data_IF_324786574934
#
_entry.id   IF_324786574934
#
_cell.length_a   1.000
_cell.length_b   1.000
_cell.length_c   1.000
_cell.angle_alpha   90.00
_cell.angle_beta   90.00
_cell.angle_gamma   90.00
#
_symmetry.space_group_name_H-M   'P 1'
#
loop_
_entity.id
_entity.type
_entity.pdbx_description
1 polymer ?
#
# COMPACT_ATOMS: atom_id res chain seq x y z
N UNK A 1 7.83 28.48 -1.78
CA UNK A 1 7.66 27.94 -1.72
C UNK A 1 7.85 27.56 -1.34
N UNK A 2 8.02 27.45 -2.01
CA UNK A 2 7.45 26.70 -1.41
C UNK A 2 7.99 25.85 -1.52
N UNK A 3 7.90 25.80 -1.86
CA UNK A 3 7.40 24.84 -2.18
C UNK A 3 7.86 24.09 -1.68
N UNK A 4 7.70 24.53 -1.86
CA UNK A 4 7.45 23.62 -1.97
C UNK A 4 7.94 22.83 -1.74
N UNK A 5 7.80 22.68 -1.40
CA UNK A 5 7.92 21.89 -1.60
C UNK A 5 8.14 21.40 -1.60
N UNK A 6 7.86 21.85 -1.88
CA UNK A 6 7.83 20.86 -1.88
C UNK A 6 8.09 19.83 -1.93
N UNK A 7 8.61 20.35 -2.01
CA UNK A 7 8.72 19.06 -1.93
C UNK A 7 9.28 19.02 -2.02
N UNK A 8 9.40 19.15 -2.06
CA UNK A 8 9.72 17.70 -1.77
C UNK A 8 10.33 17.21 -1.53
N UNK A 9 9.63 17.31 -1.38
CA UNK A 9 10.05 16.36 -1.21
C UNK A 9 10.51 15.34 -0.82
N UNK A 10 10.41 15.51 -1.96
CA UNK A 10 11.05 14.99 -1.50
C UNK A 10 11.80 14.70 -1.51
N UNK A 11 12.19 14.32 -2.06
CA UNK A 11 12.82 13.65 -2.82
C UNK A 11 13.62 13.02 -2.10
N UNK A 12 13.35 13.13 -2.07
CA UNK A 12 13.53 12.04 -2.05
C UNK A 12 14.07 11.17 -1.94
N UNK A 13 13.39 11.13 -1.79
CA UNK A 13 13.77 10.04 -0.99
C UNK A 13 14.62 9.32 -1.54
N UNK A 14 14.75 9.67 -1.76
CA UNK A 14 15.54 8.45 -2.37
C UNK A 14 15.20 7.41 -1.65
N UNK A 15 14.95 6.60 -3.07
CA UNK A 15 14.90 5.01 -2.16
C UNK A 15 13.08 4.85 -1.44
N UNK A 16 12.62 5.91 -1.29
CA UNK A 16 11.44 5.74 -0.39
C UNK A 16 10.19 5.24 -1.15
N UNK A 17 9.86 4.30 -1.29
CA UNK A 17 8.74 3.65 -1.99
C UNK A 17 7.43 4.72 -1.74
N UNK A 18 6.88 4.56 -3.06
CA UNK A 18 5.39 5.41 -2.75
C UNK A 18 3.98 3.87 -2.35
N UNK A 19 3.60 4.22 -1.38
CA UNK A 19 2.70 3.15 -0.62
C UNK A 19 1.05 3.94 -0.79
N UNK A 20 0.52 3.01 -1.34
CA UNK A 20 -1.39 3.03 -1.07
C UNK A 20 -1.61 1.86 -0.63
N UNK A 21 -2.80 2.09 0.26
CA UNK A 21 -3.76 0.99 0.71
C UNK A 21 -4.91 1.67 0.89
N UNK A 22 -5.32 0.76 0.03
CA UNK A 22 -6.77 0.32 -0.48
C UNK A 22 -7.28 -0.23 0.77
N UNK A 23 -8.49 0.79 1.68
CA UNK A 23 -9.26 -0.18 2.25
C UNK A 23 -10.72 -0.31 2.56
N UNK A 24 -11.72 -0.55 3.38
CA UNK A 24 -13.16 -0.66 2.95
C UNK A 24 -13.62 -0.71 4.55
N UNK A 25 -14.51 -0.10 4.52
CA UNK A 25 -15.57 0.13 5.32
C UNK A 25 -15.68 -1.15 6.49
N UNK A 26 -15.35 -1.36 8.09
CA UNK A 26 -14.95 -2.33 9.22
C UNK A 26 -14.10 -3.12 8.60
N UNK A 27 -12.87 -2.91 7.96
CA UNK A 27 -12.02 -4.00 7.12
C UNK A 27 -11.20 -4.13 8.59
N UNK A 28 -11.23 -5.08 9.60
CA UNK A 28 -10.15 -5.07 10.85
C UNK A 28 -8.79 -5.95 10.17
N UNK A 29 -8.18 -6.29 9.12
CA UNK A 29 -7.29 -6.90 8.08
C UNK A 29 -6.22 -5.17 8.16
N UNK A 30 -7.66 -3.94 7.54
CA UNK A 30 -6.79 -2.84 6.92
C UNK A 30 -6.42 -2.11 8.23
N UNK A 31 -7.24 -2.49 9.23
CA UNK A 31 -6.60 -1.61 10.50
C UNK A 31 -5.25 -1.81 10.86
N UNK A 32 -5.44 -3.46 10.97
CA UNK A 32 -4.10 -4.05 11.79
C UNK A 32 -2.77 -3.94 10.22
N UNK A 33 -3.39 -3.65 8.95
CA UNK A 33 -2.33 -3.34 7.99
C UNK A 33 -1.80 -1.26 8.47
N UNK A 34 -2.66 -0.62 7.94
CA UNK A 34 -2.21 0.42 8.59
C UNK A 34 -1.25 0.60 10.09
N UNK A 35 -1.92 -0.16 11.00
CA UNK A 35 -1.21 0.06 12.39
C UNK A 35 0.02 -0.15 12.03
N UNK A 36 0.77 -0.87 11.12
CA UNK A 36 1.71 -1.91 11.24
C UNK A 36 3.06 -0.80 10.51
N UNK A 37 2.20 -0.39 9.48
CA UNK A 37 3.02 0.84 8.77
C UNK A 37 3.95 2.11 9.49
N UNK A 38 2.12 2.57 10.07
CA UNK A 38 2.71 3.67 11.07
C UNK A 38 3.36 3.91 12.10
N UNK A 39 3.46 2.39 12.61
CA UNK A 39 4.77 2.05 13.74
C UNK A 39 5.47 1.74 13.39
N UNK A 40 5.94 1.43 11.78
CA UNK A 40 6.77 1.29 10.96
C UNK A 40 7.51 2.47 10.65
N UNK A 41 6.99 3.57 11.11
CA UNK A 41 7.34 4.48 9.98
C UNK A 41 7.73 4.84 8.32
N UNK A 42 6.23 4.09 8.06
CA UNK A 42 5.99 4.32 6.90
C UNK A 42 4.72 5.04 6.26
N UNK A 43 4.95 5.96 5.48
CA UNK A 43 4.41 7.06 4.88
C UNK A 43 3.56 6.08 3.98
N UNK A 44 1.87 6.32 3.90
CA UNK A 44 1.32 5.52 3.08
C UNK A 44 0.30 6.57 2.48
N UNK A 45 -0.36 6.30 1.27
CA UNK A 45 -2.07 7.19 1.02
C UNK A 45 -2.66 6.36 1.19
N UNK A 46 -3.82 6.56 2.15
CA UNK A 46 -5.25 5.39 2.11
C UNK A 46 -6.14 6.02 1.01
N UNK A 47 -6.53 5.36 0.31
CA UNK A 47 -7.42 5.47 -0.53
C UNK A 47 -9.01 3.93 -0.22
N UNK A 48 -10.09 4.71 0.00
CA UNK A 48 -11.29 3.64 0.29
C UNK A 48 -11.92 3.35 -0.75
N UNK A 49 -12.11 1.82 -1.06
CA UNK A 49 -12.88 1.17 -2.21
C UNK A 49 -14.05 1.35 -2.61
N UNK A 50 -14.24 2.37 -1.34
CA UNK A 50 -15.98 2.39 -1.62
C UNK A 50 -16.16 3.42 -2.08
N UNK A 51 -14.76 4.37 -2.68
CA UNK A 51 -14.98 5.80 -3.23
C UNK A 51 -15.14 5.17 -4.88
N UNK A 52 -15.87 5.89 -5.70
CA UNK A 52 -16.82 5.64 -7.28
C UNK A 52 -15.17 6.03 -7.85
N UNK A 53 -14.20 7.20 -7.55
CA UNK A 53 -13.81 7.70 -8.36
C UNK A 53 -12.26 6.67 -8.04
N UNK A 54 -12.24 6.02 -6.99
CA UNK A 54 -11.26 5.32 -7.04
C UNK A 54 -11.37 3.86 -7.34
N UNK A 55 -12.78 3.11 -7.36
CA UNK A 55 -12.78 2.10 -8.05
C UNK A 55 -12.39 2.36 -9.73
N UNK A 56 -13.27 3.54 -9.65
CA UNK A 56 -12.88 3.74 -11.55
C UNK A 56 -11.53 3.90 -11.67
N UNK A 57 -10.76 3.92 -11.03
CA UNK A 57 -9.29 4.23 -11.35
C UNK A 57 -8.66 2.40 -11.25
N UNK A 58 -8.94 2.21 -10.53
CA UNK A 58 -8.38 0.56 -10.67
C UNK A 58 -8.96 -0.28 -11.72
N UNK A 59 -10.37 0.33 -11.82
CA UNK A 59 -10.73 -0.35 -13.10
C UNK A 59 -9.85 0.12 -14.28
N UNK A 60 -9.85 0.97 -14.63
CA UNK A 60 -9.37 1.96 -16.03
C UNK A 60 -7.42 0.93 -15.98
N UNK A 61 -7.28 1.20 -14.97
CA UNK A 61 -5.53 0.15 -15.13
C UNK A 61 -5.50 -1.74 -14.91
N UNK A 62 -7.37 -1.88 -15.19
CA UNK A 62 -7.20 -3.57 -14.99
C UNK A 62 -6.40 -4.27 -13.53
N UNK A 63 -7.50 -3.58 -12.59
CA UNK A 63 -6.78 -4.13 -11.47
C UNK A 63 -7.80 -4.62 -11.00
N UNK A 64 -8.09 -5.92 -10.41
CA UNK A 64 -8.98 -6.65 -10.50
C UNK A 64 -8.71 -6.24 -8.74
N UNK A 65 -9.71 -6.23 -7.70
CA UNK A 65 -9.73 -5.85 -6.32
C UNK A 65 -11.12 -7.25 -5.72
N UNK A 66 -10.84 -8.03 -5.19
CA UNK A 66 -11.11 -8.91 -5.08
C UNK A 66 -11.76 -8.78 -3.50
N UNK A 67 -10.81 -8.05 -2.24
CA UNK A 67 -11.30 -7.94 -1.29
C UNK A 67 -10.14 -7.05 -0.36
N UNK A 68 -10.51 -6.32 0.57
CA UNK A 68 -9.36 -5.45 1.34
C UNK A 68 -8.47 -6.24 2.61
N UNK A 69 -7.16 -5.53 2.63
CA UNK A 69 -6.61 -4.57 1.86
C UNK A 69 -6.08 -4.67 0.76
N UNK A 70 -5.73 -3.78 0.02
CA UNK A 70 -4.72 -3.43 -1.00
C UNK A 70 -3.55 -3.20 -1.11
N UNK A 71 -2.58 -3.80 -1.12
CA UNK A 71 -1.48 -2.73 -1.02
C UNK A 71 -0.62 -3.01 -2.39
N UNK A 72 -0.78 -1.54 -2.60
CA UNK A 72 0.25 -0.89 -3.98
C UNK A 72 1.38 -0.42 -3.78
N UNK A 73 2.53 -1.18 -4.37
CA UNK A 73 3.97 -0.24 -3.96
C UNK A 73 4.74 0.14 -5.30
N UNK A 74 4.64 1.52 -4.97
CA UNK A 74 4.98 1.78 -6.34
C UNK A 74 4.10 1.51 -7.78
N UNK A 75 4.62 0.69 -8.64
CA UNK A 75 3.50 0.39 -9.37
C UNK A 75 3.09 -1.26 -9.23
N UNK A 76 3.05 -1.56 -8.27
CA UNK A 76 3.04 -3.39 -8.14
C UNK A 76 2.23 -3.21 -7.14
N UNK A 77 0.97 -4.23 -7.33
CA UNK A 77 -0.26 -4.29 -6.65
C UNK A 77 -0.17 -5.45 -5.97
N UNK A 78 -0.69 -5.77 -4.64
CA UNK A 78 -0.29 -6.48 -3.91
C UNK A 78 -1.80 -7.14 -3.39
N UNK A 79 -2.21 -8.21 -3.47
CA UNK A 79 -3.76 -8.48 -2.46
C UNK A 79 -3.18 -8.77 -0.99
N UNK A 80 -4.03 -8.98 -0.61
CA UNK A 80 -4.39 -9.48 1.20
C UNK A 80 -3.42 -10.30 1.09
N UNK A 81 -4.13 -11.21 0.41
CA UNK A 81 -3.48 -12.92 0.31
C UNK A 81 -2.01 -12.98 0.45
N UNK A 82 -1.31 -11.86 0.04
CA UNK A 82 0.09 -11.92 -0.10
C UNK A 82 0.94 -11.61 0.88
N UNK A 83 0.09 -10.98 2.21
CA UNK A 83 1.11 -10.70 3.55
C UNK A 83 -0.01 -10.63 4.60
N UNK A 84 -0.88 -11.66 4.40
CA UNK A 84 -1.65 -11.78 5.51
C UNK A 84 -1.76 -13.56 5.17
N UNK A 85 -1.71 -13.99 6.59
CA UNK A 85 -1.98 -15.60 7.12
C UNK A 85 -3.10 -15.81 7.64
N UNK A 86 -4.24 -15.62 6.95
CA UNK A 86 -5.52 -15.82 7.20
C UNK A 86 -5.55 -14.23 8.38
N UNK A 87 -6.09 -14.05 9.30
CA UNK A 87 -6.50 -12.89 9.85
C UNK A 87 -4.80 -12.07 10.28
N UNK A 88 -3.96 -13.14 10.40
CA UNK A 88 -2.68 -12.07 11.23
C UNK A 88 -1.67 -11.95 9.83
N UNK A 89 -1.32 -10.64 10.31
CA UNK A 89 -0.08 -9.92 9.20
C UNK A 89 1.17 -10.81 9.76
N UNK A 90 1.19 -11.25 7.74
CA UNK A 90 2.78 -12.02 7.86
C UNK A 90 3.85 -10.76 7.26
N UNK A 91 4.35 -10.38 8.35
CA UNK A 91 5.60 -9.49 8.51
C UNK A 91 6.55 -9.98 7.80
N UNK A 92 7.04 -11.09 7.82
CA UNK A 92 8.08 -10.97 7.01
C UNK A 92 7.95 -11.13 5.29
N UNK A 93 6.64 -11.26 4.78
CA UNK A 93 6.06 -11.32 3.60
C UNK A 93 5.75 -9.65 3.11
N UNK A 94 5.11 -8.84 4.26
CA UNK A 94 5.34 -7.67 4.40
C UNK A 94 6.41 -6.89 3.71
N UNK A 95 7.22 -6.77 4.42
CA UNK A 95 8.62 -6.53 4.48
C UNK A 95 9.34 -6.49 3.26
N UNK A 96 9.01 -7.74 2.49
CA UNK A 96 10.12 -7.82 1.51
C UNK A 96 8.94 -7.55 0.37
N UNK A 97 8.18 -7.48 0.22
CA UNK A 97 7.37 -6.43 -0.87
C UNK A 97 7.61 -4.94 -0.31
N UNK A 98 8.07 -4.91 0.63
CA UNK A 98 8.20 -3.09 0.82
C UNK A 98 9.72 -2.91 0.36
N UNK A 99 10.31 -3.79 0.41
CA UNK A 99 11.63 -3.63 0.14
C UNK A 99 12.19 -3.71 -1.39
N UNK A 100 10.50 -4.10 -2.13
CA UNK A 100 10.92 -4.33 -3.14
C UNK A 100 11.66 -5.63 -3.92
N UNK A 101 12.13 -6.78 -3.10
CA UNK A 101 12.68 -7.74 -3.59
C UNK A 101 11.81 -9.02 -4.28
N UNK A 102 12.38 -8.75 -4.31
CA UNK A 102 11.67 -9.55 -5.16
C UNK A 102 12.04 -10.07 -5.90
N UNK A 103 12.79 -9.28 -5.26
CA UNK A 103 13.61 -9.68 -5.53
C UNK A 103 13.68 -10.06 -6.55
N UNK A 104 13.50 -10.06 -5.71
CA UNK A 104 14.30 -10.51 -6.49
C UNK A 104 13.84 -11.14 -6.73
N UNK A 105 14.09 -10.88 -6.86
CA UNK A 105 14.34 -11.56 -7.07
C UNK A 105 14.72 -11.89 -7.50
N UNK A 106 15.13 -12.01 -7.26
CA UNK A 106 15.61 -12.77 -7.35
C UNK A 106 15.67 -12.83 -7.44
#
# INVERSE_FOLDING_TARGET
MVSTNTSVQALPNSGAKRLVVYTSSGCHKCSVLKEWLKTSNKSFEERNLENVDVMADLVMRNIVVLSAPVLEVDDSVHSETEFFNDNALAVDKLQGILEGNGNGQR
#
